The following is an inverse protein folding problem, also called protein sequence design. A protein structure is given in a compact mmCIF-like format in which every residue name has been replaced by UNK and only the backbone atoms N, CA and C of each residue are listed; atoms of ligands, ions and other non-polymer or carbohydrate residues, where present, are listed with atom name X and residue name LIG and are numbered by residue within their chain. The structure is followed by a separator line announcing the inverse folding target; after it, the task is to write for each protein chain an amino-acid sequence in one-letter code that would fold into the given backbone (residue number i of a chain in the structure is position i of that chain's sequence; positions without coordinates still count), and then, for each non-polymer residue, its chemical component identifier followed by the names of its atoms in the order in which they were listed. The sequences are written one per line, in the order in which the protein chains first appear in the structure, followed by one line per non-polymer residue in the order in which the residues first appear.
data_IF_788774406644
#
_entry.id   IF_788774406644
#
_cell.length_a   1.000
_cell.length_b   1.000
_cell.length_c   1.000
_cell.angle_alpha   90.00
_cell.angle_beta   90.00
_cell.angle_gamma   90.00
#
_symmetry.space_group_name_H-M   'P 1'
#
loop_
_entity.id
_entity.type
_entity.pdbx_description
1 polymer ?
#
# COMPACT_ATOMS: atom_id res chain seq x y z
N UNK A 1 -42.64 -23.73 -25.85
CA UNK A 1 -42.41 -22.66 -26.56
C UNK A 1 -43.29 -21.19 -26.06
N UNK A 2 -41.73 -20.71 -25.63
CA UNK A 2 -42.51 -18.94 -25.49
C UNK A 2 -42.98 -18.66 -23.97
N UNK A 3 -42.37 -17.98 -22.74
CA UNK A 3 -42.21 -16.72 -23.08
C UNK A 3 -41.59 -16.67 -21.67
N UNK A 4 -40.21 -16.24 -21.28
CA UNK A 4 -39.52 -15.80 -20.24
C UNK A 4 -39.73 -14.36 -19.71
N UNK A 5 -40.96 -14.21 -19.19
CA UNK A 5 -41.02 -12.81 -18.36
C UNK A 5 -41.99 -13.25 -17.32
N UNK A 6 -41.92 -13.31 -16.19
CA UNK A 6 -42.49 -12.89 -14.59
C UNK A 6 -41.90 -11.98 -13.95
N UNK A 7 -42.88 -10.53 -14.08
CA UNK A 7 -42.49 -9.75 -12.59
C UNK A 7 -42.73 -10.22 -11.48
N UNK A 8 -41.62 -9.77 -10.63
CA UNK A 8 -41.60 -9.84 -9.33
C UNK A 8 -40.57 -8.84 -9.17
N UNK A 9 -41.22 -7.78 -8.61
CA UNK A 9 -40.49 -6.04 -8.14
C UNK A 9 -39.89 -6.98 -6.83
N UNK A 10 -39.04 -7.90 -6.56
CA UNK A 10 -38.40 -8.33 -5.86
C UNK A 10 -37.00 -8.61 -6.29
N UNK A 11 -36.53 -7.10 -6.40
CA UNK A 11 -35.19 -7.24 -7.22
C UNK A 11 -34.30 -7.30 -5.26
N UNK A 12 -33.76 -8.44 -5.55
CA UNK A 12 -32.81 -8.65 -4.57
C UNK A 12 -30.97 -8.07 -5.16
N UNK A 13 -31.16 -6.23 -4.55
CA UNK A 13 -30.05 -5.52 -5.17
C UNK A 13 -29.03 -6.23 -4.65
N UNK A 14 -28.37 -7.21 -5.49
CA UNK A 14 -26.89 -7.76 -5.09
C UNK A 14 -26.78 -8.49 -6.37
N UNK A 15 -25.59 -7.92 -7.65
CA UNK A 15 -24.35 -8.15 -6.86
C UNK A 15 -23.60 -7.52 -7.61
N UNK A 16 -22.69 -6.23 -7.40
CA UNK A 16 -21.32 -5.47 -7.66
C UNK A 16 -20.74 -5.22 -6.41
N UNK A 17 -19.74 -6.00 -5.96
CA UNK A 17 -18.33 -5.34 -6.22
C UNK A 17 -17.71 -4.53 -5.65
N UNK A 18 -18.46 -3.58 -4.96
CA UNK A 18 -17.71 -2.11 -4.43
C UNK A 18 -17.54 -3.07 -2.93
N UNK A 19 -16.43 -2.79 -2.70
CA UNK A 19 -15.27 -1.75 -2.07
C UNK A 19 -13.56 -2.87 -1.98
N UNK A 20 -13.49 -3.03 -2.62
CA UNK A 20 -12.02 -3.57 -2.98
C UNK A 20 -11.17 -1.73 -2.23
N UNK A 21 -11.25 -0.92 -3.08
CA UNK A 21 -10.21 0.33 -2.75
C UNK A 21 -10.84 1.00 -1.87
N UNK A 22 -11.99 1.36 -1.14
CA UNK A 22 -12.03 1.75 -0.08
C UNK A 22 -11.23 1.58 1.35
N UNK A 23 -10.93 0.30 1.35
CA UNK A 23 -10.27 -0.36 2.34
C UNK A 23 -8.86 -0.36 1.79
N UNK A 24 -8.32 0.08 0.92
CA UNK A 24 -7.04 0.55 1.28
C UNK A 24 -6.93 1.89 1.24
N UNK A 25 -7.47 2.76 1.20
CA UNK A 25 -7.99 4.03 1.48
C UNK A 25 -7.35 4.21 2.74
N UNK A 26 -8.52 3.01 3.31
CA UNK A 26 -8.22 3.41 5.30
C UNK A 26 -7.03 2.37 5.79
N UNK A 27 -6.00 1.98 5.17
CA UNK A 27 -5.14 1.02 5.47
C UNK A 27 -3.75 2.65 5.77
N UNK A 28 -3.64 3.51 5.41
CA UNK A 28 -2.86 4.48 5.58
C UNK A 28 -3.34 5.62 6.01
N UNK A 29 -4.23 6.08 6.87
CA UNK A 29 -4.68 6.56 7.86
C UNK A 29 -3.80 6.89 8.85
N UNK A 30 -3.34 8.04 9.74
CA UNK A 30 -2.87 8.15 10.72
C UNK A 30 -3.36 7.87 11.86
N UNK A 31 -3.08 7.02 13.18
CA UNK A 31 -4.07 7.10 14.48
C UNK A 31 -4.75 8.78 14.78
N UNK A 32 -4.16 9.78 14.04
CA UNK A 32 -4.54 11.22 14.61
C UNK A 32 -5.28 11.67 13.43
N UNK A 33 -5.59 10.32 12.26
CA UNK A 33 -7.04 10.86 11.02
C UNK A 33 -5.84 11.81 9.84
N UNK A 34 -4.60 12.10 9.76
CA UNK A 34 -3.86 12.66 9.11
C UNK A 34 -3.69 11.52 7.86
N UNK A 35 -3.96 12.25 6.41
CA UNK A 35 -3.43 11.69 5.62
C UNK A 35 -2.08 11.00 5.29
N UNK A 36 -1.84 10.12 4.68
CA UNK A 36 -0.56 9.36 4.77
C UNK A 36 -0.34 9.13 3.59
N UNK A 37 1.19 9.23 3.30
CA UNK A 37 1.66 9.16 1.86
C UNK A 37 1.17 7.42 1.19
N UNK A 38 0.19 7.20 0.15
CA UNK A 38 -0.09 5.80 0.13
C UNK A 38 0.96 5.35 -0.74
N UNK A 39 1.37 3.86 -1.03
CA UNK A 39 2.85 3.09 -1.37
C UNK A 39 2.60 3.70 -2.96
N UNK A 40 1.43 3.81 -3.61
CA UNK A 40 0.91 3.57 -4.98
C UNK A 40 1.48 4.86 -5.45
N UNK A 41 2.11 6.53 -4.48
CA UNK A 41 2.22 7.28 -4.74
C UNK A 41 3.55 7.67 -4.92
N UNK A 42 4.42 6.70 -4.44
CA UNK A 42 5.69 6.79 -3.92
C UNK A 42 6.49 6.44 -5.69
N UNK A 43 7.53 7.31 -6.14
CA UNK A 43 8.04 7.30 -7.38
C UNK A 43 8.48 6.25 -7.15
N UNK A 44 8.92 4.97 -8.21
CA UNK A 44 9.42 3.58 -8.04
C UNK A 44 8.71 2.67 -8.05
N UNK A 45 6.99 2.69 -6.96
CA UNK A 45 6.60 1.84 -6.97
C UNK A 45 5.79 0.73 -8.19
N UNK A 46 5.49 1.39 -9.06
CA UNK A 46 5.52 1.16 -9.92
C UNK A 46 6.67 -0.02 -11.19
N UNK A 47 7.38 0.80 -10.69
CA UNK A 47 8.72 -1.00 -10.89
C UNK A 47 9.01 -1.77 -10.46
N UNK A 48 8.27 -1.71 -9.35
CA UNK A 48 8.55 -3.03 -8.10
C UNK A 48 7.80 -4.17 -8.61
N UNK A 49 8.28 -5.54 -8.08
CA UNK A 49 7.66 -6.93 -8.66
C UNK A 49 6.08 -6.84 -7.29
N UNK A 50 4.87 -7.51 -7.70
CA UNK A 50 3.98 -7.76 -6.83
C UNK A 50 4.29 -7.87 -5.63
N UNK A 51 5.39 -8.92 -5.21
CA UNK A 51 5.88 -9.11 -3.96
C UNK A 51 6.63 -8.13 -3.05
N UNK A 52 7.51 -7.46 -4.09
CA UNK A 52 8.22 -5.84 -3.78
C UNK A 52 6.86 -5.09 -3.25
N UNK A 53 5.92 -4.85 -4.21
CA UNK A 53 4.85 -3.98 -3.76
C UNK A 53 4.26 -4.55 -2.01
N UNK A 54 3.65 -5.58 -2.10
CA UNK A 54 3.33 -5.75 -0.81
C UNK A 54 3.77 -5.80 0.39
N UNK A 55 5.18 -6.15 0.06
CA UNK A 55 6.82 -5.68 1.18
C UNK A 55 6.52 -4.66 1.54
N UNK A 56 7.01 -3.50 0.65
CA UNK A 56 6.51 -2.07 1.17
C UNK A 56 5.49 -1.64 1.63
N UNK A 57 3.80 -2.25 1.00
CA UNK A 57 2.84 -1.69 1.92
C UNK A 57 2.77 -2.32 2.95
N UNK A 58 3.43 -3.45 3.40
CA UNK A 58 3.25 -4.14 4.60
C UNK A 58 4.40 -2.96 5.42
N UNK A 59 5.71 -2.84 5.13
CA UNK A 59 6.77 -2.21 5.41
C UNK A 59 6.18 -0.65 6.17
N UNK A 60 5.36 0.04 5.18
CA UNK A 60 4.93 1.61 5.55
C UNK A 60 3.43 1.27 6.45
N UNK A 61 2.85 0.29 6.52
CA UNK A 61 1.75 0.54 7.08
C UNK A 61 2.21 -0.25 8.87
N UNK A 62 3.78 -0.48 8.94
CA UNK A 62 4.33 -1.17 9.85
C UNK A 62 5.38 0.13 10.63
N UNK A 63 5.52 0.73 9.58
CA UNK A 63 6.55 1.98 10.06
C UNK A 63 5.85 2.96 10.38
N UNK A 64 4.71 3.44 9.57
CA UNK A 64 3.78 4.34 10.18
C UNK A 64 3.30 4.38 11.78
N UNK A 65 3.10 2.88 11.86
CA UNK A 65 2.46 2.50 13.08
C UNK A 65 3.72 2.67 14.39
N UNK A 66 4.86 2.55 13.90
CA UNK A 66 5.74 2.77 15.27
C UNK A 66 6.48 3.95 15.47
N UNK A 67 6.34 4.79 14.54
CA UNK A 67 6.36 6.42 14.75
C UNK A 67 5.83 6.98 14.89
N UNK A 68 5.53 8.29 15.80
CA UNK A 68 5.56 9.15 16.68
C UNK A 68 4.88 10.01 15.58
N UNK A 69 5.16 10.42 14.22
CA UNK A 69 5.02 11.54 13.62
C UNK A 69 5.36 10.99 12.18
N UNK A 70 4.08 9.99 11.24
CA UNK A 70 4.46 9.68 9.87
C UNK A 70 4.64 10.66 9.28
N UNK A 71 3.40 11.90 9.23
CA UNK A 71 3.65 12.89 8.65
C UNK A 71 5.21 13.82 8.01
N UNK A 72 5.92 13.39 8.54
CA UNK A 72 7.18 13.94 8.81
C UNK A 72 7.65 13.31 8.15
N UNK A 73 8.21 11.95 7.80
CA UNK A 73 8.91 10.95 7.02
C UNK A 73 7.90 10.54 6.02
N UNK A 74 7.63 11.56 5.12
CA UNK A 74 7.19 11.18 3.78
C UNK A 74 8.26 10.24 2.97
N UNK A 75 7.54 8.95 2.08
CA UNK A 75 8.38 8.08 1.28
C UNK A 75 8.52 9.10 0.11
N UNK A 76 9.34 9.26 -0.73
CA UNK A 76 9.73 9.79 -1.73
C UNK A 76 9.77 9.25 -2.90
N UNK A 77 10.78 8.33 -2.84
CA UNK A 77 11.09 7.06 -3.83
C UNK A 77 11.40 5.63 -3.09
N UNK A 78 11.18 5.03 -4.26
CA UNK A 78 11.50 3.60 -3.50
C UNK A 78 11.92 2.65 -4.84
N UNK A 79 12.76 1.93 -4.91
CA UNK A 79 13.46 1.35 -5.68
C UNK A 79 13.66 -0.21 -5.21
N UNK A 80 13.59 -1.34 -5.89
CA UNK A 80 14.22 -2.46 -5.90
C UNK A 80 15.66 -2.69 -6.18
N UNK A 81 16.89 -2.88 -5.16
CA UNK A 81 18.18 -3.16 -5.38
C UNK A 81 18.49 -4.06 -4.54
N UNK A 82 19.72 -4.34 -4.79
CA UNK A 82 20.20 -5.47 -4.93
C UNK A 82 21.41 -5.21 -4.57
N UNK A 83 22.61 -6.00 -3.19
CA UNK A 83 23.76 -5.90 -2.82
C UNK A 83 24.70 -6.58 -2.82
N UNK A 84 26.01 -6.67 -2.87
CA UNK A 84 26.44 -8.25 -2.51
C UNK A 84 26.61 -8.86 -1.30
N UNK A 85 26.48 -8.14 -0.33
CA UNK A 85 26.17 -8.57 1.12
C UNK A 85 25.40 -8.95 1.73
N UNK A 86 24.12 -7.91 1.24
CA UNK A 86 22.73 -8.13 1.62
C UNK A 86 21.58 -8.91 0.98
N UNK A 87 22.06 -9.05 -0.31
CA UNK A 87 20.59 -9.76 -1.49
C UNK A 87 20.18 -8.31 -1.98
N UNK A 88 18.80 -9.08 -1.73
CA UNK A 88 18.03 -8.14 -3.15
C UNK A 88 17.01 -7.40 -1.51
N UNK A 89 16.84 -6.17 -1.92
CA UNK A 89 15.94 -5.19 -0.38
C UNK A 89 15.78 -3.82 -1.40
N UNK A 90 14.23 -3.61 -0.66
CA UNK A 90 13.74 -2.26 -1.11
C UNK A 90 14.97 -0.97 -0.82
N UNK A 91 15.14 0.00 -1.17
CA UNK A 91 15.58 0.87 -1.13
C UNK A 91 14.59 1.85 -0.87
N UNK A 92 14.00 2.66 0.45
CA UNK A 92 13.06 3.44 0.45
C UNK A 92 13.83 5.13 1.06
N UNK A 93 13.92 6.27 -0.11
CA UNK A 93 14.23 7.21 0.36
C UNK A 93 12.87 8.07 0.52
N UNK A 94 13.33 9.09 1.68
CA UNK A 94 12.01 9.71 2.37
C UNK A 94 12.76 11.63 1.79
N UNK A 95 11.59 12.18 2.33
CA UNK A 95 11.68 13.67 2.19
C UNK A 95 12.58 14.48 2.66
N UNK A 96 13.03 13.56 3.86
CA UNK A 96 14.01 14.27 5.35
C UNK A 96 15.44 14.05 4.51
N UNK A 97 15.95 13.42 3.48
CA UNK A 97 17.00 12.86 2.92
C UNK A 97 17.15 11.56 3.56
N UNK A 98 16.65 11.30 4.69
CA UNK A 98 16.88 9.71 5.02
C UNK A 98 16.55 8.67 3.99
N UNK A 99 17.09 7.61 3.98
CA UNK A 99 16.84 6.83 3.53
C UNK A 99 17.10 4.55 4.26
N UNK A 100 16.15 4.38 3.93
CA UNK A 100 15.90 2.68 4.58
C UNK A 100 16.44 1.70 3.97
N UNK A 101 17.14 0.52 4.21
CA UNK A 101 17.07 -0.61 3.72
C UNK A 101 16.16 -1.85 4.19
N UNK A 102 15.28 -1.94 3.58
CA UNK A 102 14.19 -2.67 3.80
C UNK A 102 14.17 -3.75 3.49
N UNK A 103 14.07 -4.80 4.39
CA UNK A 103 14.24 -6.50 3.84
C UNK A 103 12.99 -7.15 4.17
N UNK A 104 12.58 -6.94 5.23
CA UNK A 104 11.65 -7.03 5.17
C UNK A 104 10.10 -6.03 6.11
N UNK A 105 9.00 -6.47 6.20
CA UNK A 105 7.56 -5.83 6.56
C UNK A 105 8.02 -5.43 7.56
N UNK A 106 9.17 -5.96 8.79
CA UNK A 106 9.50 -5.76 10.17
C UNK A 106 10.96 -5.42 10.21
N UNK A 107 11.92 -5.53 9.47
CA UNK A 107 13.10 -5.73 8.95
C UNK A 107 13.77 -4.15 8.34
N UNK A 108 14.13 -3.48 8.91
CA UNK A 108 14.58 -2.35 8.18
C UNK A 108 15.52 -1.87 8.67
N UNK A 109 16.56 -0.90 8.33
CA UNK A 109 17.73 -0.11 9.00
C UNK A 109 18.41 0.57 8.14
#
# INVERSE_FOLDING_TARGET
MCDGCDTFPLGCGSPECLTGEENLAKKFMSYKGDRLTNPESVKGFEKLTNDQQQLFESFLSNFYKRWEYPERHIPVNVAATWDKSSGKYLRVDFKDGQWFHVKGPNTWY
#
